data_IF_563689218263
#
_entry.id   IF_563689218263
#
_cell.length_a   1.000
_cell.length_b   1.000
_cell.length_c   1.000
_cell.angle_alpha   90.00
_cell.angle_beta   90.00
_cell.angle_gamma   90.00
#
_symmetry.space_group_name_H-M   'P 1'
#
loop_
_entity.id
_entity.type
_entity.pdbx_description
1 polymer ?
#
# COMPACT_ATOMS: atom_id res chain seq x y z
N UNK A 1 19.15 9.63 7.54
CA UNK A 1 19.06 8.70 8.86
C UNK A 1 19.93 7.86 8.27
N UNK A 2 21.30 7.62 8.90
CA UNK A 2 22.61 6.28 8.26
C UNK A 2 22.32 5.47 9.32
N UNK A 3 22.53 4.05 8.82
CA UNK A 3 22.45 3.04 8.85
C UNK A 3 22.56 2.64 10.70
N UNK A 4 23.13 3.43 11.68
CA UNK A 4 23.41 3.73 12.66
C UNK A 4 22.01 3.76 13.42
N UNK A 5 21.40 5.08 12.78
CA UNK A 5 20.67 5.47 13.41
C UNK A 5 18.95 4.83 13.46
N UNK A 6 19.54 3.54 12.07
CA UNK A 6 18.30 2.64 12.00
C UNK A 6 18.28 1.68 13.11
N UNK A 7 20.03 1.41 13.31
CA UNK A 7 20.22 -0.23 14.57
C UNK A 7 19.43 0.65 16.14
N UNK A 8 19.77 1.84 16.24
CA UNK A 8 19.47 2.84 17.37
C UNK A 8 17.71 2.93 17.64
N UNK A 9 17.04 3.15 16.44
CA UNK A 9 15.36 2.81 16.42
C UNK A 9 14.66 1.33 16.68
N UNK A 10 15.52 0.46 16.23
CA UNK A 10 15.24 -1.30 16.54
C UNK A 10 15.22 -1.34 17.96
N UNK A 11 16.28 -0.65 18.97
CA UNK A 11 15.80 -0.40 20.21
C UNK A 11 15.12 -0.30 21.02
N UNK A 12 14.21 0.79 20.30
CA UNK A 12 13.07 1.34 21.00
C UNK A 12 11.02 1.43 19.93
N UNK A 13 10.69 -0.05 20.43
CA UNK A 13 10.06 -0.79 19.54
C UNK A 13 8.33 0.58 19.68
N UNK A 14 8.40 1.51 21.14
CA UNK A 14 7.60 2.56 20.84
C UNK A 14 7.74 3.69 19.49
N UNK A 15 9.21 4.02 19.14
CA UNK A 15 9.66 4.64 18.20
C UNK A 15 9.15 4.19 16.77
N UNK A 16 9.66 3.05 16.27
CA UNK A 16 9.16 2.25 15.44
C UNK A 16 7.56 2.33 15.38
N UNK A 17 6.96 1.86 16.16
CA UNK A 17 5.71 2.09 15.83
C UNK A 17 5.07 3.58 15.78
N UNK A 18 5.68 4.43 16.04
CA UNK A 18 5.23 6.30 15.72
C UNK A 18 5.76 6.30 14.77
N UNK A 19 6.65 5.71 14.00
CA UNK A 19 6.99 5.82 12.93
C UNK A 19 6.77 5.34 12.22
N UNK A 20 5.70 4.12 11.94
CA UNK A 20 5.03 3.34 11.03
C UNK A 20 3.57 3.51 10.96
N UNK A 21 3.13 4.80 12.22
CA UNK A 21 1.85 5.35 12.54
C UNK A 21 1.97 7.11 11.44
N UNK A 22 3.06 7.09 11.58
CA UNK A 22 3.34 8.59 10.61
C UNK A 22 3.56 8.43 9.14
N UNK A 23 4.05 7.41 8.86
CA UNK A 23 4.22 7.65 7.18
C UNK A 23 3.27 6.36 6.81
N UNK A 24 2.94 6.28 5.60
CA UNK A 24 1.74 5.18 5.05
C UNK A 24 2.93 4.61 4.27
N UNK A 25 3.94 5.15 3.35
CA UNK A 25 5.47 4.43 2.66
C UNK A 25 6.16 4.72 3.23
N UNK A 26 7.24 3.67 2.88
CA UNK A 26 8.38 4.48 3.47
C UNK A 26 9.41 3.63 2.05
N UNK A 27 10.66 4.54 1.31
CA UNK A 27 11.01 4.30 0.41
C UNK A 27 12.32 3.96 0.86
N UNK A 28 13.29 2.66 0.19
CA UNK A 28 14.99 2.82 1.01
C UNK A 28 15.95 2.18 -0.62
N UNK A 29 16.94 2.62 -0.42
CA UNK A 29 17.87 1.83 -1.84
C UNK A 29 17.85 0.56 -1.53
N UNK A 30 18.11 -0.44 -2.52
CA UNK A 30 18.56 -1.67 -3.04
C UNK A 30 20.13 -2.04 -2.12
N UNK A 31 20.51 -1.08 -1.70
CA UNK A 31 22.03 -1.46 -0.37
C UNK A 31 21.26 -1.40 0.85
N UNK A 32 20.08 -1.05 1.31
CA UNK A 32 19.27 -1.22 2.63
C UNK A 32 18.59 -2.01 2.95
N UNK A 33 17.51 -2.48 1.63
CA UNK A 33 16.21 -3.14 1.63
C UNK A 33 17.02 -4.80 2.19
N UNK A 34 17.73 -5.19 1.71
CA UNK A 34 18.50 -6.41 2.29
C UNK A 34 18.66 -6.35 3.89
N UNK A 35 18.97 -5.15 4.71
CA UNK A 35 19.64 -5.05 6.38
C UNK A 35 18.24 -4.43 6.28
N UNK A 36 17.41 -4.02 6.12
CA UNK A 36 16.17 -3.81 6.68
C UNK A 36 15.37 -4.60 7.62
N UNK A 37 15.20 -5.99 7.43
CA UNK A 37 14.50 -6.82 8.48
C UNK A 37 15.02 -7.11 9.68
N UNK A 38 16.71 -7.23 9.71
CA UNK A 38 17.92 -7.38 11.03
C UNK A 38 17.66 -6.02 11.49
N UNK A 39 17.67 -5.00 11.12
CA UNK A 39 17.77 -3.33 11.88
C UNK A 39 16.35 -2.96 12.30
N UNK A 40 15.74 -2.93 11.48
CA UNK A 40 14.07 -2.61 11.84
C UNK A 40 12.81 -3.40 12.96
N UNK A 41 13.68 -4.73 12.41
CA UNK A 41 12.76 -6.27 13.14
C UNK A 41 11.58 -6.16 12.65
N UNK A 42 11.04 -7.16 13.39
CA UNK A 42 9.19 -7.94 11.94
C UNK A 42 8.19 -5.96 12.41
N UNK A 43 8.81 -4.71 13.25
CA UNK A 43 7.88 -3.90 13.32
C UNK A 43 6.72 -3.27 12.60
N UNK A 44 7.97 -3.36 11.48
CA UNK A 44 7.65 -2.98 9.87
C UNK A 44 6.86 -3.36 8.65
N UNK A 45 7.29 -4.72 8.88
CA UNK A 45 6.73 -5.69 8.31
C UNK A 45 5.07 -6.25 8.78
N UNK A 46 5.04 -6.11 10.13
CA UNK A 46 3.90 -6.19 10.55
C UNK A 46 2.81 -5.39 10.12
N UNK A 47 3.71 -4.00 10.04
CA UNK A 47 2.37 -3.25 10.08
C UNK A 47 2.19 -2.87 8.72
N UNK A 48 2.57 -4.10 7.93
CA UNK A 48 2.36 -4.00 5.94
C UNK A 48 2.94 -2.87 5.31
N UNK A 49 3.60 -2.18 5.96
CA UNK A 49 4.34 -1.12 5.13
C UNK A 49 5.42 -1.42 5.28
N UNK A 50 6.31 -2.10 4.50
CA UNK A 50 7.61 -2.82 4.13
C UNK A 50 8.18 -1.78 2.74
N UNK A 51 9.42 -1.19 2.99
CA UNK A 51 9.64 -0.32 2.09
C UNK A 51 10.01 -0.64 0.52
N UNK A 52 9.22 0.53 -0.23
CA UNK A 52 9.78 -0.03 -1.89
C UNK A 52 11.10 0.29 -2.34
N UNK A 53 11.92 -1.08 -2.78
CA UNK A 53 13.13 -0.30 -3.14
C UNK A 53 13.46 0.56 -4.38
N UNK A 54 14.43 1.64 -4.21
CA UNK A 54 14.93 2.60 -5.34
C UNK A 54 16.33 2.17 -5.66
N UNK A 55 16.61 2.21 -6.90
CA UNK A 55 17.45 2.33 -7.69
C UNK A 55 18.31 3.66 -7.78
N UNK A 56 19.40 3.76 -7.56
CA UNK A 56 20.21 5.09 -7.94
C UNK A 56 20.41 5.56 -9.07
N UNK A 57 19.52 5.01 -9.88
CA UNK A 57 19.30 5.38 -11.44
C UNK A 57 18.33 5.83 -11.65
N UNK A 58 17.37 6.08 -10.34
CA UNK A 58 15.79 6.60 -10.93
C UNK A 58 15.65 7.82 -10.19
N UNK A 59 14.81 8.92 -10.60
CA UNK A 59 14.21 9.70 -10.29
C UNK A 59 13.53 9.64 -9.06
N UNK A 60 13.83 9.63 -7.60
CA UNK A 60 13.24 9.85 -6.60
C UNK A 60 12.10 10.54 -6.52
N UNK A 61 12.00 11.56 -7.06
CA UNK A 61 10.12 12.55 -7.19
C UNK A 61 9.18 11.87 -8.15
N UNK A 62 9.72 11.45 -8.99
CA UNK A 62 8.94 10.08 -9.81
C UNK A 62 8.25 9.09 -9.13
N UNK A 63 9.40 8.46 -8.45
CA UNK A 63 9.01 6.75 -7.52
C UNK A 63 8.12 7.42 -6.31
N UNK A 64 8.49 8.48 -5.79
CA UNK A 64 7.44 8.92 -4.76
C UNK A 64 6.36 9.32 -5.41
N UNK A 65 5.92 10.07 -6.34
CA UNK A 65 4.45 10.12 -6.85
C UNK A 65 3.70 8.57 -7.10
N UNK A 66 4.52 7.88 -7.64
CA UNK A 66 3.79 6.51 -8.44
C UNK A 66 3.44 5.80 -6.52
N UNK A 67 4.42 6.02 -6.23
CA UNK A 67 4.02 5.05 -4.86
C UNK A 67 3.19 5.74 -3.74
N UNK A 68 2.76 7.43 -4.27
CA UNK A 68 1.38 7.36 -3.84
C UNK A 68 0.16 7.50 -4.47
N UNK A 69 0.30 7.05 -5.89
CA UNK A 69 -1.14 7.16 -6.72
C UNK A 69 -1.30 5.67 -6.93
N UNK A 70 0.09 4.74 -6.15
CA UNK A 70 -0.12 3.07 -6.54
C UNK A 70 -1.21 2.83 -4.74
N UNK A 71 -2.15 2.11 -5.30
CA UNK A 71 -2.98 1.53 -4.38
C UNK A 71 -2.58 0.06 -4.63
N UNK A 72 -2.33 -0.58 -3.13
CA UNK A 72 -1.99 -2.09 -2.69
C UNK A 72 -3.20 -2.42 -2.38
N UNK A 73 -3.37 -3.58 -3.10
CA UNK A 73 -3.91 -5.16 -2.80
C UNK A 73 -3.21 -5.58 -2.04
N UNK A 74 -3.79 -6.22 -0.79
CA UNK A 74 -3.41 -7.00 0.10
C UNK A 74 -4.56 -7.99 0.79
N UNK A 75 -3.98 -9.27 0.25
CA UNK A 75 -4.97 -10.45 0.76
C UNK A 75 -4.12 -10.87 1.85
N UNK A 76 -4.98 -10.66 3.30
CA UNK A 76 -5.09 -11.01 4.29
C UNK A 76 -5.46 -12.29 4.78
N UNK A 77 -5.84 -13.36 5.85
CA UNK A 77 -6.62 -13.99 6.24
C UNK A 77 -7.79 -14.04 5.64
N UNK A 78 -8.69 -13.50 5.20
CA UNK A 78 -10.24 -12.59 5.19
C UNK A 78 -10.20 -12.66 3.55
N UNK A 79 -11.59 -12.76 3.04
CA UNK A 79 -11.65 -13.04 1.72
C UNK A 79 -12.14 -11.87 1.34
N UNK A 80 -12.94 -10.83 2.13
CA UNK A 80 -13.25 -9.23 1.77
C UNK A 80 -11.56 -8.59 2.10
N UNK A 81 -11.47 -7.74 1.04
CA UNK A 81 -10.27 -6.35 1.15
C UNK A 81 -11.27 -4.84 0.48
N UNK A 82 -10.61 -4.08 1.55
CA UNK A 82 -11.18 -2.76 0.95
C UNK A 82 -9.91 -1.94 0.81
N UNK A 83 -10.48 -1.32 -0.43
CA UNK A 83 -9.31 -0.49 -1.54
C UNK A 83 -9.94 1.06 -1.24
N UNK A 84 -8.85 2.32 -1.30
CA UNK A 84 -9.57 3.40 -1.55
C UNK A 84 -9.65 3.79 -2.97
N UNK A 85 -10.14 4.37 -3.51
CA UNK A 85 -9.83 4.35 -5.04
C UNK A 85 -10.42 5.75 -5.71
N UNK A 86 -10.18 6.50 -4.54
CA UNK A 86 -10.15 7.86 -5.06
C UNK A 86 -10.55 9.01 -3.78
N UNK A 87 -10.70 10.26 -3.94
CA UNK A 87 -11.01 11.31 -3.15
C UNK A 87 -12.38 11.83 -3.37
N UNK A 88 -12.71 12.39 -2.85
CA UNK A 88 -14.20 13.91 -3.34
C UNK A 88 -13.58 14.62 -3.90
N UNK A 89 -12.77 15.01 -3.91
CA UNK A 89 -12.38 16.28 -4.67
C UNK A 89 -11.77 15.51 -6.22
N UNK A 90 -12.10 14.90 -6.95
CA UNK A 90 -11.73 13.97 -8.19
C UNK A 90 -13.19 13.92 -8.77
N UNK A 91 -12.79 14.12 -10.11
CA UNK A 91 -14.11 14.05 -11.00
C UNK A 91 -14.75 12.71 -10.97
N UNK A 92 -15.88 12.85 -11.39
CA UNK A 92 -16.83 11.54 -11.48
C UNK A 92 -16.20 10.04 -12.44
N UNK A 93 -15.77 11.07 -13.55
CA UNK A 93 -15.14 10.45 -14.80
C UNK A 93 -13.55 9.90 -14.22
N UNK A 94 -12.84 10.49 -13.48
CA UNK A 94 -11.83 10.06 -13.19
C UNK A 94 -11.89 8.93 -11.89
N UNK A 95 -13.12 9.33 -10.75
CA UNK A 95 -13.44 8.07 -10.19
C UNK A 95 -13.76 6.44 -10.73
N UNK A 96 -14.50 6.77 -12.01
CA UNK A 96 -15.10 5.70 -12.93
C UNK A 96 -14.41 4.97 -13.11
N UNK A 97 -12.88 5.66 -14.51
CA UNK A 97 -11.73 5.31 -14.35
C UNK A 97 -10.66 4.55 -13.45
N UNK A 98 -10.38 4.80 -12.54
CA UNK A 98 -9.85 4.20 -11.34
C UNK A 98 -10.71 3.11 -10.75
N UNK A 99 -12.10 3.16 -10.60
CA UNK A 99 -13.00 1.69 -10.06
C UNK A 99 -12.20 0.90 -10.81
N UNK A 100 -12.77 0.94 -12.57
CA UNK A 100 -12.54 0.06 -13.39
C UNK A 100 -11.39 -0.60 -13.24
N UNK A 101 -10.23 0.10 -13.24
CA UNK A 101 -8.84 -0.17 -13.77
C UNK A 101 -8.48 -0.97 -12.23
N UNK A 102 -9.03 -0.71 -11.03
CA UNK A 102 -9.16 -1.53 -9.83
C UNK A 102 -9.51 -2.58 -10.06
N UNK A 103 -10.87 -3.06 -10.58
CA UNK A 103 -11.43 -4.06 -10.60
C UNK A 103 -10.81 -5.05 -11.56
N UNK A 104 -10.53 -4.52 -12.47
CA UNK A 104 -9.96 -5.15 -13.65
C UNK A 104 -7.98 -5.48 -13.82
N UNK A 105 -7.86 -5.10 -12.67
CA UNK A 105 -5.92 -5.39 -11.90
C UNK A 105 -6.43 -6.69 -11.19
N UNK A 106 -7.51 -6.15 -10.04
CA UNK A 106 -7.86 -7.36 -9.07
C UNK A 106 -8.01 -9.07 -9.48
N UNK A 107 -8.87 -8.50 -10.99
CA UNK A 107 -9.71 -9.74 -11.33
C UNK A 107 -8.35 -10.32 -12.55
N UNK A 108 -7.55 -10.07 -12.81
CA UNK A 108 -6.07 -10.53 -13.27
C UNK A 108 -5.19 -11.24 -12.89
N UNK A 109 -5.30 -10.86 -11.43
CA UNK A 109 -4.65 -11.73 -10.20
C UNK A 109 -5.47 -12.79 -9.91
N UNK A 110 -6.59 -12.88 -10.10
CA UNK A 110 -7.22 -14.06 -9.45
C UNK A 110 -6.92 -15.67 -10.57
N UNK A 111 -6.81 -16.60 -10.69
CA UNK A 111 -6.66 -17.67 -11.39
C UNK A 111 -7.73 -18.37 -11.99
N UNK A 112 -9.02 -17.97 -11.41
CA UNK A 112 -10.40 -17.99 -12.17
C UNK A 112 -11.07 -16.80 -12.75
N UNK A 113 -10.53 -15.84 -12.35
CA UNK A 113 -10.99 -14.28 -13.02
C UNK A 113 -12.06 -14.51 -12.29
N UNK A 114 -13.04 -13.62 -12.95
CA UNK A 114 -15.14 -13.52 -12.58
C UNK A 114 -15.18 -14.19 -11.52
N UNK A 115 -15.06 -15.65 -11.64
CA UNK A 115 -15.62 -16.71 -10.77
C UNK A 115 -15.06 -16.65 -9.49
N UNK A 116 -14.00 -16.13 -9.38
CA UNK A 116 -14.08 -16.05 -8.26
C UNK A 116 -13.89 -14.77 -7.33
N UNK A 117 -14.79 -13.87 -7.73
CA UNK A 117 -15.53 -12.89 -7.66
C UNK A 117 -16.76 -12.63 -7.18
N UNK A 118 -17.15 -13.02 -5.62
CA UNK A 118 -18.37 -13.19 -5.45
C UNK A 118 -19.79 -12.12 -5.20
N UNK A 119 -18.95 -10.82 -4.76
CA UNK A 119 -19.50 -9.63 -4.95
C UNK A 119 -18.40 -8.83 -4.87
N UNK A 120 -18.79 -7.23 -5.38
CA UNK A 120 -18.80 -5.75 -5.72
C UNK A 120 -19.51 -4.96 -5.23
N UNK A 121 -18.49 -3.91 -3.84
CA UNK A 121 -19.38 -3.10 -3.10
C UNK A 121 -19.12 -1.89 -3.25
N UNK A 122 -19.34 -0.89 -3.72
CA UNK A 122 -18.66 0.42 -3.50
C UNK A 122 -19.78 1.51 -2.71
N UNK A 123 -18.79 1.65 -1.77
CA UNK A 123 -19.65 3.13 -1.03
C UNK A 123 -18.29 4.32 -0.50
N UNK A 124 -18.96 5.37 -0.29
CA UNK A 124 -18.33 6.58 0.24
C UNK A 124 -18.27 6.26 1.83
N UNK A 125 -17.48 7.01 2.79
CA UNK A 125 -17.29 7.50 4.17
C UNK A 125 -18.23 7.18 4.60
N UNK A 126 -19.10 8.01 4.13
CA UNK A 126 -20.78 7.67 4.88
C UNK A 126 -22.22 7.69 4.13
N UNK A 127 -21.72 7.05 3.09
CA UNK A 127 -22.99 6.45 2.22
C UNK A 127 -23.17 5.02 2.41
N UNK A 128 -24.80 4.53 2.22
CA UNK A 128 -24.58 3.34 2.12
C UNK A 128 -24.11 2.27 0.94
N UNK A 129 -23.60 1.52 1.09
CA UNK A 129 -22.88 0.63 0.88
C UNK A 129 -23.64 0.76 -0.98
N UNK A 130 -23.27 0.49 -2.39
CA UNK A 130 -24.15 -0.08 -3.33
C UNK A 130 -23.43 -0.89 -4.25
N UNK A 131 -24.33 -2.14 -4.25
CA UNK A 131 -23.29 -3.27 -4.75
C UNK A 131 -23.57 -3.23 -6.58
N UNK A 132 -22.75 -3.85 -6.98
CA UNK A 132 -22.29 -3.70 -8.43
C UNK A 132 -22.61 -4.97 -9.15
N UNK A 133 -21.90 -5.89 -7.99
CA UNK A 133 -22.17 -7.27 -8.39
C UNK A 133 -22.22 -8.38 -7.18
#
# INVERSE_FOLDING_TARGET
>A
MSAEDLKKLNKNKKLIKKLAKKYDAFVASDSLIKQIPRLLGPGLSKAGKFPTPVSHSEDLSGKITEVKSTIKFQLKKVLCMGVAVGNVDMSEEELVGNVMLAINYLVSLLKKGWQNVGSLCIKASMSPPKRLY
#
